data_IF_599065631639
#
_entry.id   IF_599065631639
#
_cell.length_a   1.000
_cell.length_b   1.000
_cell.length_c   1.000
_cell.angle_alpha   90.00
_cell.angle_beta   90.00
_cell.angle_gamma   90.00
#
_symmetry.space_group_name_H-M   'P 1'
#
loop_
_entity.id
_entity.type
_entity.pdbx_description
1 polymer ?
#
# COMPACT_ATOMS: atom_id res chain seq x y z
N UNK A 1 18.16 -19.68 -11.37
CA UNK A 1 17.81 -19.78 -10.20
C UNK A 1 16.55 -19.50 -9.85
N UNK A 2 16.00 -20.31 -9.46
CA UNK A 2 14.61 -19.87 -8.89
C UNK A 2 14.75 -18.64 -7.85
N UNK A 3 13.98 -18.21 -8.45
CA UNK A 3 13.58 -16.36 -7.49
C UNK A 3 13.70 -16.65 -5.57
N UNK A 4 13.01 -18.00 -5.19
CA UNK A 4 13.19 -18.53 -4.09
C UNK A 4 14.47 -18.39 -3.33
N UNK A 5 15.51 -18.17 -4.15
CA UNK A 5 17.09 -18.32 -3.39
C UNK A 5 17.67 -17.09 -2.91
N UNK A 6 17.14 -15.60 -3.91
CA UNK A 6 17.79 -15.08 -3.43
C UNK A 6 17.06 -13.66 -2.78
N UNK A 7 15.57 -13.57 -2.20
CA UNK A 7 14.68 -13.71 -1.56
C UNK A 7 14.88 -14.25 -0.24
N UNK A 8 15.26 -13.97 0.90
CA UNK A 8 15.34 -14.84 1.66
C UNK A 8 13.48 -14.30 2.63
N UNK A 9 12.48 -15.35 1.81
CA UNK A 9 11.67 -15.72 2.18
C UNK A 9 11.21 -16.37 3.39
N UNK A 10 12.15 -15.61 4.29
CA UNK A 10 12.03 -16.91 5.64
C UNK A 10 11.07 -16.72 6.52
N UNK A 11 9.84 -17.36 6.06
CA UNK A 11 8.68 -17.55 6.61
C UNK A 11 8.00 -18.21 7.89
N UNK A 12 9.33 -18.78 8.42
CA UNK A 12 9.49 -19.64 9.36
C UNK A 12 10.02 -19.20 10.56
N UNK A 13 11.07 -17.99 10.34
CA UNK A 13 11.55 -17.25 11.46
C UNK A 13 10.52 -16.00 11.94
N UNK A 14 10.30 -16.46 13.30
CA UNK A 14 9.46 -15.22 14.01
C UNK A 14 9.95 -13.81 14.18
N UNK A 15 11.12 -13.85 14.23
CA UNK A 15 12.14 -12.51 13.21
C UNK A 15 11.18 -11.75 12.61
N UNK A 16 11.02 -12.44 11.47
CA UNK A 16 10.26 -11.71 10.45
C UNK A 16 8.60 -11.52 10.90
N UNK A 17 8.44 -11.61 11.76
CA UNK A 17 6.35 -11.37 12.10
C UNK A 17 6.93 -10.00 12.80
N UNK A 18 6.36 -8.88 11.52
CA UNK A 18 5.81 -7.47 12.67
C UNK A 18 4.44 -7.39 12.88
N UNK A 19 3.79 -7.24 14.99
CA UNK A 19 3.00 -7.11 14.91
C UNK A 19 2.49 -6.46 14.42
N UNK A 20 1.41 -6.13 13.98
CA UNK A 20 0.58 -5.10 13.12
C UNK A 20 -0.67 -4.45 13.94
N UNK A 21 0.21 -4.34 15.40
CA UNK A 21 -1.40 -4.14 16.40
C UNK A 21 -1.62 -5.07 17.14
N UNK A 22 -1.47 -5.46 18.44
CA UNK A 22 -2.41 -6.50 19.39
C UNK A 22 -3.46 -7.54 18.74
N UNK A 23 -2.47 -7.89 18.06
CA UNK A 23 -3.21 -9.11 16.79
C UNK A 23 -4.79 -8.92 16.01
N UNK A 24 -5.25 -7.43 16.26
CA UNK A 24 -6.17 -6.79 15.21
C UNK A 24 -6.04 -6.61 13.82
N UNK A 25 -6.92 -6.86 12.83
CA UNK A 25 -7.16 -6.90 11.63
C UNK A 25 -6.15 -7.76 10.92
N UNK A 26 -4.56 -7.78 10.54
CA UNK A 26 -4.23 -8.77 9.65
C UNK A 26 -3.68 -9.69 10.55
N UNK A 27 -3.32 -9.03 11.95
CA UNK A 27 -3.15 -9.47 13.15
C UNK A 27 -1.02 -9.42 13.32
N UNK A 28 -0.66 -9.78 12.03
CA UNK A 28 0.54 -10.17 11.63
C UNK A 28 1.07 -9.75 10.67
N UNK A 29 2.21 -9.39 10.48
CA UNK A 29 2.71 -8.75 8.84
C UNK A 29 3.80 -9.90 8.44
N UNK A 30 3.48 -10.48 7.44
CA UNK A 30 4.91 -11.82 6.97
C UNK A 30 5.68 -10.78 6.08
N UNK A 31 7.12 -10.21 6.04
CA UNK A 31 7.64 -9.73 5.06
C UNK A 31 8.84 -9.89 4.85
N UNK A 32 9.55 -9.61 3.70
CA UNK A 32 10.95 -10.52 3.61
C UNK A 32 12.06 -9.40 4.32
N UNK A 33 13.13 -10.26 4.79
CA UNK A 33 14.19 -9.79 5.39
C UNK A 33 14.46 -8.92 5.49
N UNK A 34 14.92 -8.22 4.48
CA UNK A 34 15.03 -6.87 3.69
C UNK A 34 14.10 -5.84 4.08
N UNK A 35 13.24 -6.11 3.86
CA UNK A 35 12.05 -4.69 4.67
C UNK A 35 12.86 -4.37 5.84
N UNK A 36 13.13 -4.90 6.86
CA UNK A 36 13.38 -4.69 8.38
C UNK A 36 14.62 -3.45 7.76
N UNK A 37 15.24 -3.40 6.85
CA UNK A 37 16.37 -2.19 7.26
C UNK A 37 15.15 -0.74 7.07
N UNK A 38 14.49 -0.85 6.24
CA UNK A 38 13.20 0.40 6.23
C UNK A 38 12.44 0.77 7.38
N UNK A 39 11.57 -0.67 7.72
CA UNK A 39 11.66 -0.41 9.18
C UNK A 39 11.67 0.19 10.25
N UNK A 40 13.17 -0.16 10.44
CA UNK A 40 14.21 0.31 11.61
C UNK A 40 14.81 1.41 11.52
N UNK A 41 14.09 2.12 9.55
CA UNK A 41 14.72 3.48 9.79
C UNK A 41 14.23 4.12 10.90
N UNK A 42 14.55 5.34 11.21
CA UNK A 42 14.12 6.71 11.92
C UNK A 42 12.61 7.14 10.96
N UNK A 43 12.87 7.42 9.94
CA UNK A 43 12.01 8.16 8.69
C UNK A 43 10.73 7.29 9.04
N UNK A 44 11.19 5.85 8.80
CA UNK A 44 9.69 5.02 8.50
C UNK A 44 9.41 4.91 10.36
N UNK A 45 10.16 4.55 11.20
CA UNK A 45 9.79 4.60 12.61
C UNK A 45 8.75 5.88 12.93
N UNK A 46 8.94 6.89 12.79
CA UNK A 46 8.36 7.87 12.70
C UNK A 46 6.58 7.64 12.74
N UNK A 47 6.13 7.01 11.76
CA UNK A 47 4.90 6.47 11.42
C UNK A 47 4.11 5.67 12.79
N UNK A 48 4.90 5.37 13.20
CA UNK A 48 4.23 4.66 15.05
C UNK A 48 3.40 5.84 15.89
N UNK A 49 3.93 7.19 15.50
CA UNK A 49 3.46 8.37 16.37
C UNK A 49 1.81 8.93 15.14
N UNK A 50 1.84 8.87 14.27
CA UNK A 50 0.77 9.22 12.85
C UNK A 50 -0.62 8.06 12.75
N UNK A 51 -1.46 8.87 13.78
CA UNK A 51 -2.52 7.84 13.57
C UNK A 51 -3.12 8.16 12.55
N UNK A 52 -3.65 6.68 11.86
CA UNK A 52 -4.49 6.71 10.89
C UNK A 52 -5.24 7.46 10.20
N UNK A 53 -6.74 7.85 11.21
CA UNK A 53 -7.64 8.59 10.92
C UNK A 53 -7.74 10.14 11.90
N UNK A 54 -6.45 10.69 11.89
CA UNK A 54 -6.34 12.13 12.65
C UNK A 54 -7.33 11.99 13.75
N UNK A 55 -8.40 12.92 13.71
CA UNK A 55 -8.93 13.73 14.24
C UNK A 55 -10.43 12.39 14.84
N UNK A 56 -10.04 11.31 13.90
CA UNK A 56 -11.80 10.73 14.18
C UNK A 56 -11.43 9.93 15.25
N UNK A 57 -10.23 9.67 15.90
CA UNK A 57 -9.55 8.72 17.16
C UNK A 57 -10.66 9.56 18.40
N UNK A 58 -11.08 11.09 18.14
CA UNK A 58 -11.44 11.51 19.17
C UNK A 58 -13.01 11.75 19.34
N UNK A 59 -14.12 10.79 17.93
CA UNK A 59 -14.83 10.35 18.33
C UNK A 59 -15.06 8.38 18.72
N UNK A 60 -14.12 8.15 18.34
CA UNK A 60 -14.21 6.27 18.17
C UNK A 60 -12.65 6.24 18.84
N UNK A 61 -13.25 6.30 20.08
CA UNK A 61 -11.69 5.85 20.96
C UNK A 61 -10.70 5.16 21.09
N UNK A 62 -11.18 3.81 20.07
CA UNK A 62 -10.33 2.48 19.82
C UNK A 62 -9.34 2.83 18.24
N UNK A 63 -9.63 3.90 17.51
CA UNK A 63 -9.53 4.28 16.37
C UNK A 63 -7.95 4.75 16.76
N UNK A 64 -7.39 4.41 17.74
CA UNK A 64 -5.80 4.57 18.06
C UNK A 64 -4.68 4.16 16.71
N UNK A 65 -5.23 3.33 16.10
CA UNK A 65 -4.22 2.42 14.50
C UNK A 65 -3.39 3.57 14.25
N UNK A 66 -2.23 3.38 13.15
CA UNK A 66 -0.85 4.21 13.19
C UNK A 66 -0.92 3.86 11.84
N UNK A 67 -0.51 4.84 10.67
CA UNK A 67 0.26 4.46 9.57
C UNK A 67 1.41 3.28 9.37
N UNK A 68 1.87 3.34 10.10
CA UNK A 68 2.93 2.41 10.58
C UNK A 68 2.42 1.12 10.70
N UNK A 69 1.37 0.88 11.45
CA UNK A 69 0.44 -0.62 11.41
C UNK A 69 -0.26 -0.87 10.14
N UNK A 70 -0.70 0.34 9.16
CA UNK A 70 -1.35 0.33 8.16
C UNK A 70 -0.41 0.31 7.00
N UNK A 71 0.83 0.76 6.73
CA UNK A 71 2.38 0.26 6.24
C UNK A 71 2.68 -1.16 5.62
N UNK A 72 2.68 -1.60 7.39
CA UNK A 72 3.10 -3.15 7.55
C UNK A 72 2.00 -3.55 6.73
N UNK A 73 1.13 -3.74 6.85
CA UNK A 73 -0.28 -4.31 6.71
C UNK A 73 -0.30 -4.42 5.26
N UNK A 74 -0.73 -3.24 4.65
CA UNK A 74 -0.28 -3.33 3.07
C UNK A 74 0.73 -3.77 2.64
N UNK A 75 2.16 -3.88 2.69
CA UNK A 75 2.81 -4.74 2.49
C UNK A 75 2.39 -6.02 2.48
N UNK A 76 2.00 -6.51 3.00
CA UNK A 76 1.92 -8.02 3.65
C UNK A 76 0.90 -8.68 2.84
N UNK A 77 -0.53 -8.30 2.29
CA UNK A 77 -1.38 -8.03 1.25
C UNK A 77 -0.26 -7.72 0.11
N UNK A 78 0.42 -7.13 0.02
CA UNK A 78 0.91 -6.76 -1.26
C UNK A 78 1.95 -8.36 -1.90
N UNK A 79 2.52 -9.21 -0.48
CA UNK A 79 3.22 -10.00 -0.27
C UNK A 79 2.20 -11.58 -0.71
N UNK A 80 1.19 -11.33 -0.59
CA UNK A 80 -0.08 -12.53 -0.49
C UNK A 80 -0.61 -12.51 -1.78
N UNK A 81 -0.50 -11.28 -2.75
CA UNK A 81 -1.46 -10.90 -3.74
C UNK A 81 -0.33 -11.48 -4.68
N UNK A 82 0.99 -11.06 -4.45
CA UNK A 82 2.24 -11.68 -5.55
C UNK A 82 2.36 -13.19 -5.44
N UNK A 83 2.41 -13.43 -4.49
CA UNK A 83 2.36 -15.27 -4.39
C UNK A 83 1.17 -15.74 -5.63
N UNK A 84 -0.02 -15.50 -4.88
CA UNK A 84 -1.21 -16.19 -5.48
C UNK A 84 -1.08 -15.67 -7.19
N UNK A 85 -0.63 -14.33 -7.85
CA UNK A 85 -0.27 -14.31 -8.86
C UNK A 85 0.79 -14.98 -9.58
N UNK A 86 1.59 -14.71 -8.94
CA UNK A 86 2.87 -15.99 -9.10
C UNK A 86 2.96 -17.48 -9.77
N UNK A 87 1.71 -18.04 -9.22
CA UNK A 87 1.23 -18.97 -9.12
C UNK A 87 0.49 -19.22 -10.60
N UNK A 88 -0.56 -17.90 -11.22
CA UNK A 88 -1.16 -18.12 -11.75
C UNK A 88 -0.65 -17.61 -13.12
N UNK A 89 0.73 -16.86 -13.14
CA UNK A 89 1.32 -16.46 -14.81
C UNK A 89 2.28 -17.45 -14.69
N UNK A 90 1.90 -17.32 -16.54
CA UNK A 90 3.03 -18.66 -17.35
C UNK A 90 4.33 -17.91 -17.14
N UNK A 91 5.36 -19.19 -17.26
CA UNK A 91 6.53 -18.66 -16.49
C UNK A 91 7.52 -17.03 -16.95
N UNK A 92 7.28 -16.45 -18.42
CA UNK A 92 7.76 -15.65 -19.20
C UNK A 92 6.87 -14.29 -18.83
N UNK A 93 5.93 -14.53 -18.05
CA UNK A 93 5.18 -12.97 -17.47
C UNK A 93 5.80 -13.19 -16.21
N UNK A 94 6.06 -14.24 -15.38
CA UNK A 94 6.45 -13.95 -13.58
C UNK A 94 6.91 -12.60 -13.61
N UNK A 95 6.94 -12.10 -12.44
CA UNK A 95 8.02 -10.84 -12.12
C UNK A 95 8.92 -11.84 -11.55
N UNK A 96 10.29 -11.18 -11.27
CA UNK A 96 11.56 -11.31 -11.01
C UNK A 96 11.95 -10.97 -9.78
N UNK A 97 12.60 -11.53 -9.24
CA UNK A 97 12.59 -11.13 -7.66
C UNK A 97 12.87 -9.89 -7.76
N UNK A 98 13.51 -8.99 -7.83
CA UNK A 98 13.57 -7.36 -7.94
C UNK A 98 12.29 -6.73 -7.97
N UNK A 99 11.23 -7.21 -9.08
CA UNK A 99 10.15 -6.44 -9.31
C UNK A 99 9.52 -7.00 -8.00
N UNK A 100 8.95 -7.89 -7.83
CA UNK A 100 8.53 -8.18 -6.84
C UNK A 100 8.68 -7.56 -5.12
N UNK A 101 10.68 -7.44 -5.07
CA UNK A 101 10.76 -6.93 -3.87
C UNK A 101 10.19 -4.95 -4.21
N UNK A 102 10.28 -4.27 -5.20
CA UNK A 102 10.08 -3.34 -5.56
C UNK A 102 8.47 -2.70 -5.21
N UNK A 103 7.68 -3.65 -5.73
CA UNK A 103 5.73 -3.62 -5.22
C UNK A 103 6.21 -3.54 -3.94
N UNK A 104 6.96 -4.40 -3.23
CA UNK A 104 6.74 -5.01 -1.42
C UNK A 104 7.27 -3.53 -0.62
N UNK A 105 8.07 -3.22 -1.16
CA UNK A 105 8.89 -2.01 -0.76
C UNK A 105 7.96 -0.71 -0.89
N UNK A 106 7.58 -0.56 -2.23
CA UNK A 106 6.32 0.55 -2.31
C UNK A 106 5.26 0.45 -1.46
N UNK A 107 4.87 -1.23 -1.29
CA UNK A 107 3.85 -1.36 -0.45
C UNK A 107 3.96 -0.55 1.02
N UNK A 108 4.95 -0.98 1.62
CA UNK A 108 5.68 -0.51 2.24
C UNK A 108 5.91 1.30 2.86
N UNK A 109 6.79 2.09 1.61
CA UNK A 109 6.74 3.15 1.65
C UNK A 109 5.38 4.44 1.28
N UNK A 110 4.19 3.52 0.81
CA UNK A 110 3.86 4.22 0.09
C UNK A 110 2.76 5.43 0.72
N UNK A 111 2.77 5.22 2.31
CA UNK A 111 2.27 6.43 3.28
C UNK A 111 3.66 7.05 3.90
N UNK A 112 4.96 6.81 3.83
CA UNK A 112 5.93 7.50 4.61
C UNK A 112 5.38 9.09 4.30
N UNK A 113 5.05 10.28 3.36
CA UNK A 113 4.95 11.33 3.32
C UNK A 113 3.81 11.88 4.27
N UNK A 114 3.06 10.49 5.08
CA UNK A 114 1.71 11.84 5.50
C UNK A 114 2.45 12.31 7.20
N UNK A 115 2.15 13.65 6.71
CA UNK A 115 2.40 14.46 8.07
C UNK A 115 1.54 14.28 9.39
N UNK A 116 1.72 14.86 10.52
CA UNK A 116 1.02 14.89 11.94
C UNK A 116 -0.65 15.12 11.30
N UNK A 117 -1.99 14.64 11.36
CA UNK A 117 -2.89 14.98 10.98
C UNK A 117 -3.22 14.68 9.37
N UNK A 118 -2.32 14.11 8.41
CA UNK A 118 -2.18 13.75 7.43
C UNK A 118 -2.92 14.78 6.28
N UNK A 119 -3.91 14.04 5.85
CA UNK A 119 -4.99 14.87 4.78
C UNK A 119 -5.01 16.44 5.50
N UNK A 120 -5.20 16.77 6.83
CA UNK A 120 -5.47 18.21 7.23
C UNK A 120 -4.39 19.25 7.05
N UNK A 121 -2.67 18.34 7.05
CA UNK A 121 -1.42 19.05 6.75
C UNK A 121 -1.49 19.13 5.50
N UNK A 122 -2.04 18.35 4.49
CA UNK A 122 -2.07 19.04 2.44
C UNK A 122 -3.05 19.86 2.72
N UNK A 123 -4.13 19.81 2.80
CA UNK A 123 -4.88 20.74 3.10
C UNK A 123 -4.58 22.53 3.41
N UNK A 124 -4.11 21.98 4.49
CA UNK A 124 -3.32 23.37 5.48
C UNK A 124 -2.17 24.23 4.44
N UNK A 125 -1.02 23.27 3.96
CA UNK A 125 -0.60 23.80 2.84
C UNK A 125 -0.83 24.46 1.97
N UNK A 126 -1.72 23.92 1.26
CA UNK A 126 -2.87 24.29 0.08
C UNK A 126 -3.22 26.04 0.88
N UNK A 127 -3.76 25.85 1.37
CA UNK A 127 -4.77 27.24 2.01
C UNK A 127 -3.44 28.43 2.04
N UNK A 128 -2.29 27.82 3.12
CA UNK A 128 -1.49 28.66 3.37
C UNK A 128 -0.56 29.66 2.58
N UNK A 129 -0.18 28.59 1.58
CA UNK A 129 0.42 29.16 0.39
C UNK A 129 0.61 28.46 -0.85
N UNK A 130 -0.12 28.05 -1.11
CA UNK A 130 -0.81 27.46 -2.65
C UNK A 130 0.11 26.02 -2.82
N UNK A 131 0.52 25.29 -1.85
CA UNK A 131 1.44 24.26 -2.35
C UNK A 131 1.08 22.81 -2.18
N UNK A 132 0.77 22.90 -3.59
CA UNK A 132 0.11 21.45 -4.06
C UNK A 132 0.95 20.10 -3.69
N UNK A 133 1.29 19.88 -2.55
CA UNK A 133 2.02 18.45 -2.57
C UNK A 133 1.57 17.49 -2.26
N UNK A 134 1.36 16.42 -2.67
CA UNK A 134 0.44 15.09 -2.11
C UNK A 134 1.57 14.26 -1.45
N UNK A 135 0.64 13.32 -0.63
CA UNK A 135 1.43 12.32 0.12
C UNK A 135 2.45 11.51 -0.11
N UNK A 136 1.35 10.91 -1.39
CA UNK A 136 2.35 10.21 -2.33
C UNK A 136 3.92 11.04 -3.27
N UNK A 137 3.85 12.27 -3.08
CA UNK A 137 4.73 12.64 -3.62
C UNK A 137 5.81 12.96 -2.37
N UNK A 138 5.45 13.48 -1.05
CA UNK A 138 5.99 13.58 -0.06
C UNK A 138 6.97 11.98 0.35
N UNK A 139 6.19 11.09 0.07
CA UNK A 139 6.41 9.25 0.03
C UNK A 139 7.41 9.06 -0.88
N UNK A 140 7.69 9.32 -1.88
CA UNK A 140 8.77 9.13 -3.12
C UNK A 140 9.37 9.97 -2.49
N UNK A 141 10.14 11.30 -2.24
CA UNK A 141 10.83 12.33 -1.64
C UNK A 141 11.51 11.81 -0.24
N UNK A 142 10.53 11.22 0.57
CA UNK A 142 11.05 10.71 2.02
C UNK A 142 12.02 9.55 1.52
N UNK A 143 11.27 8.58 0.62
CA UNK A 143 12.54 7.15 0.27
C UNK A 143 13.50 7.73 -0.79
N UNK A 144 13.78 8.23 -1.06
CA UNK A 144 14.78 8.90 -2.12
C UNK A 144 15.70 9.75 -0.40
N UNK A 145 15.41 10.39 0.11
CA UNK A 145 15.96 10.79 1.25
C UNK A 145 16.62 9.93 2.22
N UNK A 146 15.43 8.77 2.68
CA UNK A 146 16.21 7.69 3.34
C UNK A 146 17.20 6.55 2.33
N UNK A 147 17.15 6.79 1.49
CA UNK A 147 18.09 6.01 0.19
C UNK A 147 19.52 6.97 0.31
N UNK A 148 19.73 8.19 0.33
CA UNK A 148 20.69 9.08 0.62
C UNK A 148 21.25 9.27 2.07
N UNK A 149 20.58 9.47 2.53
CA UNK A 149 20.96 9.79 3.93
C UNK A 149 21.11 8.25 5.14
N UNK A 150 20.82 7.26 4.55
CA UNK A 150 21.57 6.26 5.52
C UNK A 150 21.84 5.32 4.36
N UNK A 151 23.65 4.85 4.31
CA UNK A 151 24.32 4.12 3.83
C UNK A 151 24.20 2.87 3.91
N UNK A 152 23.57 2.59 5.25
CA UNK A 152 23.09 1.24 5.34
C UNK A 152 21.46 0.63 4.88
N UNK A 153 20.72 1.66 4.71
CA UNK A 153 19.53 0.89 4.22
C UNK A 153 19.70 0.62 2.22
N UNK A 154 20.91 1.67 2.10
CA UNK A 154 21.28 1.89 0.47
C UNK A 154 22.01 0.64 0.43
N UNK A 155 23.44 0.49 1.05
CA UNK A 155 24.06 -0.61 1.01
C UNK A 155 23.29 -2.33 0.79
N UNK A 156 22.48 -2.57 1.74
CA UNK A 156 21.52 -3.49 2.05
C UNK A 156 20.31 -3.97 0.95
N UNK A 157 19.55 -2.50 0.31
CA UNK A 157 18.94 -2.88 -0.94
C UNK A 157 19.56 -3.26 -2.11
N UNK A 158 20.91 -2.83 -2.67
CA UNK A 158 21.76 -2.43 -3.43
C UNK A 158 22.46 -3.97 -3.86
N UNK A 159 22.49 -4.88 -2.86
CA UNK A 159 22.38 -6.37 -2.76
C UNK A 159 21.48 -7.21 -3.87
N UNK A 160 20.00 -6.25 -3.69
CA UNK A 160 19.33 -6.97 -4.60
C UNK A 160 18.36 -6.08 -5.77
N UNK A 161 18.83 -4.77 -5.49
CA UNK A 161 17.93 -4.04 -6.40
C UNK A 161 18.98 -2.87 -7.14
N UNK A 162 18.89 -2.05 -8.20
CA UNK A 162 19.56 -1.39 -8.90
C UNK A 162 19.23 0.47 -9.03
N UNK A 163 19.54 1.22 -9.27
CA UNK A 163 18.55 2.18 -9.81
C UNK A 163 17.16 1.99 -10.29
N UNK A 164 17.25 1.75 -11.73
CA UNK A 164 15.95 1.42 -12.23
C UNK A 164 14.97 1.02 -11.15
N UNK A 165 15.38 -0.29 -10.45
CA UNK A 165 13.98 -0.89 -9.55
C UNK A 165 13.57 0.16 -8.59
N UNK A 166 14.71 1.43 -7.88
CA UNK A 166 14.61 2.35 -7.18
C UNK A 166 13.54 3.03 -7.64
N UNK A 167 13.34 3.67 -8.60
CA UNK A 167 12.91 4.54 -10.06
C UNK A 167 11.45 3.35 -10.03
N UNK A 168 10.98 2.32 -10.17
CA UNK A 168 10.25 1.29 -10.36
C UNK A 168 9.25 1.97 -8.90
N UNK A 169 10.45 1.32 -7.57
CA UNK A 169 9.27 1.85 -6.22
C UNK A 169 8.75 3.06 -6.29
N UNK A 170 9.55 4.22 -6.54
CA UNK A 170 8.55 5.48 -7.06
C UNK A 170 7.54 5.97 -7.80
N UNK A 171 7.51 5.39 -8.77
CA UNK A 171 6.39 4.66 -10.18
C UNK A 171 5.61 4.09 -9.34
N UNK A 172 5.96 3.21 -8.54
CA UNK A 172 4.47 2.40 -7.93
C UNK A 172 4.01 3.22 -6.71
N UNK A 173 4.33 4.04 -5.88
CA UNK A 173 3.95 4.87 -5.00
C UNK A 173 3.34 5.88 -5.44
N UNK A 174 3.78 6.48 -6.69
CA UNK A 174 3.01 7.55 -6.90
C UNK A 174 2.75 7.54 -8.67
N UNK A 175 2.50 6.49 -9.16
CA UNK A 175 1.82 6.20 -10.53
C UNK A 175 2.01 7.35 -11.64
N UNK A 176 2.57 7.35 -12.69
CA UNK A 176 1.63 8.30 -14.10
C UNK A 176 0.08 7.74 -13.93
N UNK A 177 -0.36 9.17 -14.57
CA UNK A 177 -1.49 8.58 -15.26
C UNK A 177 -1.88 8.25 -16.44
N UNK A 178 -2.13 6.90 -15.95
CA UNK A 178 -2.87 6.00 -16.87
C UNK A 178 -3.64 6.27 -18.16
N UNK A 179 -3.74 7.08 -19.37
CA UNK A 179 -4.31 7.51 -19.67
C UNK A 179 -5.65 6.32 -20.76
N UNK A 180 -6.65 6.76 -20.71
CA UNK A 180 -7.58 5.90 -21.38
C UNK A 180 -6.90 5.56 -22.71
N UNK A 181 -7.17 4.24 -22.95
CA UNK A 181 -6.76 3.23 -23.46
C UNK A 181 -4.82 3.60 -24.53
N UNK A 182 -4.20 4.14 -23.80
CA UNK A 182 -2.83 3.94 -23.95
C UNK A 182 -2.01 3.28 -22.59
N UNK A 183 -0.68 2.97 -22.89
CA UNK A 183 0.18 3.10 -22.00
C UNK A 183 1.17 4.38 -21.80
N UNK A 184 1.33 4.89 -21.07
CA UNK A 184 2.56 5.75 -20.73
C UNK A 184 4.12 5.55 -21.01
N UNK A 185 4.40 6.13 -22.27
CA UNK A 185 5.42 5.67 -23.07
C UNK A 185 6.64 4.79 -22.14
N UNK A 186 6.98 6.17 -21.32
CA UNK A 186 8.48 5.83 -20.75
C UNK A 186 8.31 4.90 -19.24
N UNK A 187 7.13 4.39 -19.35
CA UNK A 187 6.97 3.28 -18.36
C UNK A 187 8.67 2.11 -17.91
N UNK A 188 8.78 2.75 -16.63
CA UNK A 188 10.26 1.52 -16.70
C UNK A 188 9.37 0.26 -16.57
N UNK A 189 8.72 -0.49 -15.95
CA UNK A 189 8.28 -1.70 -16.29
C UNK A 189 7.52 -1.58 -17.03
N UNK A 190 7.65 -2.75 -18.23
CA UNK A 190 6.62 -2.95 -19.01
C UNK A 190 5.42 -4.19 -18.46
N UNK A 191 5.17 -4.85 -17.68
CA UNK A 191 4.83 -5.15 -16.70
C UNK A 191 4.09 -4.65 -16.19
N UNK A 192 2.95 -3.87 -16.44
CA UNK A 192 2.67 -3.16 -16.17
C UNK A 192 0.99 -3.03 -15.18
N UNK A 193 0.66 -4.08 -15.00
CA UNK A 193 0.29 -4.85 -13.79
C UNK A 193 0.43 -4.68 -12.37
N UNK A 194 2.08 -4.45 -12.39
CA UNK A 194 2.35 -4.06 -11.11
C UNK A 194 2.14 -2.53 -10.46
N UNK A 195 1.63 -1.57 -11.47
CA UNK A 195 1.29 0.02 -11.08
C UNK A 195 0.03 -0.20 -10.40
N UNK A 196 -0.56 -1.88 -10.49
CA UNK A 196 -2.10 -1.76 -9.96
C UNK A 196 -2.37 -2.12 -8.53
N UNK A 197 -1.19 -3.25 -8.23
CA UNK A 197 -0.96 -3.64 -6.95
C UNK A 197 -0.98 -2.63 -5.64
N UNK A 198 -0.26 -1.82 -5.63
CA UNK A 198 -0.12 -0.81 -4.61
C UNK A 198 -1.37 0.24 -4.56
N UNK A 199 -1.09 1.06 -5.35
CA UNK A 199 -1.69 2.37 -5.81
C UNK A 199 -2.67 2.58 -7.01
N UNK A 200 -3.63 1.98 -7.37
CA UNK A 200 -4.68 1.68 -8.76
C UNK A 200 -4.81 2.69 -9.19
N UNK A 201 -4.56 3.43 -10.05
CA UNK A 201 -4.97 4.54 -10.34
C UNK A 201 -6.44 4.91 -11.54
N UNK A 202 -6.68 3.32 -11.90
CA UNK A 202 -7.76 3.37 -12.66
C UNK A 202 -9.07 2.67 -11.91
N UNK A 203 -8.98 1.93 -11.41
CA UNK A 203 -10.19 0.87 -10.12
C UNK A 203 -10.34 1.36 -9.35
N UNK A 204 -9.14 1.72 -8.50
CA UNK A 204 -9.13 2.48 -6.80
C UNK A 204 -9.71 1.14 -6.35
N UNK A 205 -9.05 0.26 -6.66
CA UNK A 205 -9.05 -1.29 -6.17
C UNK A 205 -7.40 -1.77 -6.02
N UNK A 206 -6.80 -1.67 -4.87
CA UNK A 206 -5.45 -1.79 -4.17
C UNK A 206 -5.28 -2.56 -3.51
N UNK A 207 -3.93 -3.23 -2.65
CA UNK A 207 -4.18 -3.72 -1.32
C UNK A 207 -4.12 -2.48 -0.45
N UNK A 208 -3.68 -1.16 -0.46
CA UNK A 208 -3.80 -0.31 0.14
C UNK A 208 -5.04 -0.54 0.83
N UNK A 209 -6.20 0.03 -0.28
CA UNK A 209 -7.60 0.11 0.37
C UNK A 209 -8.07 -1.32 0.81
N UNK A 210 -7.72 -2.47 0.40
CA UNK A 210 -8.35 -3.12 1.40
C UNK A 210 -7.90 -3.58 2.80
N UNK A 211 -6.33 -3.15 3.10
CA UNK A 211 -5.75 -3.01 4.45
C UNK A 211 -6.64 -1.90 5.46
N UNK A 212 -6.64 -0.35 4.78
CA UNK A 212 -7.27 0.40 5.44
C UNK A 212 -9.01 0.16 5.95
N UNK A 213 -9.48 -0.34 4.93
CA UNK A 213 -10.87 -0.46 5.07
C UNK A 213 -11.26 -1.72 6.16
N UNK A 214 -10.64 -3.27 6.06
CA UNK A 214 -10.34 -3.94 6.93
C UNK A 214 -10.36 -2.89 8.79
N UNK A 215 -9.02 -2.47 8.35
CA UNK A 215 -8.18 -2.22 9.62
C UNK A 215 -9.25 -0.80 10.65
N UNK A 216 -9.92 0.05 9.79
CA UNK A 216 -11.01 0.89 10.17
C UNK A 216 -12.47 0.65 10.15
N UNK A 217 -12.53 -0.38 9.68
CA UNK A 217 -13.83 -0.87 10.56
C UNK A 217 -13.54 -1.64 11.81
N UNK A 218 -12.52 -2.70 12.06
CA UNK A 218 -12.14 -2.88 13.04
C UNK A 218 -12.01 -1.87 14.18
N UNK A 219 -11.41 -1.10 14.18
CA UNK A 219 -11.10 -0.19 14.54
C UNK A 219 -11.98 1.17 15.23
N UNK A 220 -13.12 1.40 14.62
CA UNK A 220 -13.82 2.04 15.01
C UNK A 220 -15.54 1.50 15.31
N UNK A 221 -15.67 -0.01 14.82
CA UNK A 221 -16.10 -0.90 15.11
C UNK A 221 -17.52 -1.54 14.77
N UNK A 222 -17.40 -0.80 12.92
CA UNK A 222 -17.98 -0.49 12.28
C UNK A 222 -18.12 -2.20 11.65
N UNK A 223 -19.30 -2.78 11.54
CA UNK A 223 -19.54 -4.10 10.83
C UNK A 223 -19.61 -4.00 9.56
N UNK A 224 -18.46 -4.72 9.10
CA UNK A 224 -17.85 -4.79 7.14
C UNK A 224 -16.87 -5.79 7.47
N UNK A 225 -16.30 -5.26 6.22
CA UNK A 225 -15.56 -6.67 5.81
C UNK A 225 -14.39 -6.56 6.48
N UNK A 226 -14.11 -8.50 6.23
CA UNK A 226 -13.73 -9.03 7.24
C UNK A 226 -12.58 -9.52 6.55
N UNK A 227 -11.40 -10.03 7.31
CA UNK A 227 -9.91 -10.49 6.58
C UNK A 227 -10.44 -12.13 6.08
N UNK A 228 -11.95 -12.88 6.01
CA UNK A 228 -11.34 -13.58 5.48
C UNK A 228 -12.32 -13.28 3.98
N UNK A 229 -13.15 -12.08 3.92
CA UNK A 229 -13.66 -11.50 2.59
C UNK A 229 -12.18 -11.30 1.75
N UNK A 230 -11.56 -10.72 2.39
CA UNK A 230 -10.04 -9.89 1.89
C UNK A 230 -9.16 -10.72 1.53
N UNK A 231 -8.60 -12.39 2.22
CA UNK A 231 -8.20 -13.57 1.92
C UNK A 231 -8.79 -14.34 0.43
N UNK A 232 -10.41 -13.91 0.39
CA UNK A 232 -10.93 -14.40 -0.61
C UNK A 232 -10.96 -13.75 -2.23
N UNK A 233 -11.19 -12.77 -1.76
CA UNK A 233 -10.78 -11.48 -2.99
C UNK A 233 -10.09 -11.67 -3.66
N UNK A 234 -8.39 -11.81 -2.61
CA UNK A 234 -7.36 -11.97 -3.69
C UNK A 234 -6.90 -12.95 -4.36
N UNK A 235 -7.37 -14.43 -3.97
CA UNK A 235 -7.55 -15.36 -4.44
C UNK A 235 -7.74 -15.76 -5.88
N UNK A 236 -9.08 -14.73 -6.41
CA UNK A 236 -9.65 -14.53 -7.23
C UNK A 236 -9.06 -13.56 -8.39
N UNK A 237 -8.48 -12.37 -7.45
CA UNK A 237 -7.67 -11.80 -8.46
C UNK A 237 -7.04 -12.40 -9.42
N UNK A 238 -6.64 -11.73 -11.53
CA UNK A 238 -6.23 -12.49 -12.19
C UNK A 238 -5.30 -11.67 -12.94
N UNK A 239 -4.75 -11.83 -13.81
CA UNK A 239 -3.53 -11.12 -14.84
C UNK A 239 -4.35 -11.25 -16.12
N UNK A 240 -4.50 -10.11 -16.25
CA UNK A 240 -5.34 -10.57 -18.27
C UNK A 240 -5.16 -9.29 -19.11
N UNK A 241 -5.04 -9.85 -20.12
CA UNK A 241 -4.57 -8.36 -21.82
C UNK A 241 -6.22 -7.89 -21.60
N UNK A 242 -6.13 -6.42 -21.26
CA UNK A 242 -6.73 -5.70 -20.99
C UNK A 242 -7.34 -5.30 -22.41
N UNK A 243 -8.65 -5.64 -22.71
CA UNK A 243 -8.77 -5.20 -24.07
C UNK A 243 -8.91 -3.83 -25.17
N UNK A 244 -9.15 -2.73 -23.91
CA UNK A 244 -9.47 -1.84 -24.28
C UNK A 244 -8.47 -0.65 -24.10
N UNK A 245 -7.52 -1.66 -23.11
CA UNK A 245 -6.09 -0.73 -23.13
C UNK A 245 -4.72 -1.19 -23.55
N UNK A 246 -4.85 -2.28 -24.42
CA UNK A 246 -3.83 -3.02 -24.76
C UNK A 246 -2.68 -3.33 -24.09
N UNK A 247 -2.61 -3.29 -22.89
CA UNK A 247 -1.65 -4.24 -21.87
C UNK A 247 -2.38 -5.21 -20.71
N UNK A 248 -1.31 -5.38 -19.91
CA UNK A 248 -1.76 -6.73 -19.01
C UNK A 248 -2.33 -5.83 -17.67
N UNK A 249 -3.46 -6.31 -16.57
CA UNK A 249 -4.09 -5.61 -16.12
C UNK A 249 -4.58 -6.30 -15.12
N UNK A 250 -4.63 -6.09 -13.70
CA UNK A 250 -5.59 -7.06 -12.85
C UNK A 250 -6.83 -6.34 -13.18
N UNK A 251 -7.29 -7.88 -13.49
CA UNK A 251 -8.86 -8.64 -13.56
C UNK A 251 -9.41 -8.61 -12.43
N UNK A 252 -10.86 -8.36 -11.98
CA UNK A 252 -11.55 -9.29 -11.37
C UNK A 252 -12.82 -9.89 -12.08
N UNK A 253 -12.86 -11.47 -11.46
CA UNK A 253 -13.49 -12.09 -11.91
C UNK A 253 -15.36 -11.62 -11.55
N UNK A 254 -16.28 -11.60 -12.77
CA UNK A 254 -17.60 -11.11 -12.73
C UNK A 254 -18.50 -11.84 -11.42
N UNK A 255 -18.09 -12.82 -11.00
CA UNK A 255 -18.65 -13.27 -9.97
C UNK A 255 -18.31 -13.16 -8.75
N UNK A 256 -17.73 -12.28 -8.94
CA UNK A 256 -16.69 -11.20 -7.30
C UNK A 256 -17.56 -9.88 -7.79
N UNK A 257 -18.08 -9.31 -8.21
CA UNK A 257 -18.98 -8.29 -8.59
C UNK A 257 -19.84 -7.94 -6.90
N UNK A 258 -20.40 -8.42 -6.08
CA UNK A 258 -20.63 -8.11 -5.58
C UNK A 258 -20.13 -7.88 -4.20
N UNK A 259 -18.65 -8.65 -4.01
CA UNK A 259 -17.63 -8.21 -3.29
C UNK A 259 -17.00 -7.21 -3.52
N UNK A 260 -17.02 -6.90 -4.96
CA UNK A 260 -16.48 -5.65 -5.46
C UNK A 260 -17.46 -4.40 -4.80
N UNK A 261 -18.61 -4.58 -4.82
CA UNK A 261 -19.46 -3.41 -4.62
C UNK A 261 -19.58 -3.41 -2.96
N UNK A 262 -19.22 -4.56 -2.42
CA UNK A 262 -19.10 -4.13 -0.79
C UNK A 262 -17.88 -3.13 -0.43
N UNK A 263 -17.03 -3.34 -1.25
CA UNK A 263 -15.60 -2.91 -0.75
C UNK A 263 -16.27 -1.13 -0.90
N UNK A 264 -17.23 -0.97 -2.48
CA UNK A 264 -17.26 0.41 -2.27
C UNK A 264 -18.36 0.99 -1.42
N UNK A 265 -19.15 0.44 -1.63
CA UNK A 265 -20.26 0.48 -0.38
C UNK A 265 -19.68 0.66 1.09
N UNK A 266 -18.70 0.17 1.75
CA UNK A 266 -18.06 0.06 2.62
C UNK A 266 -17.07 1.34 3.34
N UNK A 267 -16.69 1.84 2.09
CA UNK A 267 -15.53 2.52 1.44
C UNK A 267 -16.46 3.52 1.75
N UNK A 268 -17.74 4.26 1.49
CA UNK A 268 -18.50 5.46 1.54
C UNK A 268 -19.37 5.27 2.81
N UNK A 269 -19.61 4.49 3.06
CA UNK A 269 -20.31 4.15 4.68
C UNK A 269 -19.15 4.80 5.47
N UNK A 270 -17.96 4.32 5.46
CA UNK A 270 -16.64 4.99 6.31
C UNK A 270 -16.31 6.18 6.13
N UNK A 271 -16.50 7.33 5.34
CA UNK A 271 -16.49 8.18 4.87
C UNK A 271 -17.95 8.96 5.10
N UNK A 272 -18.88 8.57 5.11
CA UNK A 272 -20.28 9.00 6.14
C UNK A 272 -20.36 9.02 7.41
N UNK A 273 -19.85 8.04 8.16
CA UNK A 273 -20.12 7.34 9.27
C UNK A 273 -18.80 8.11 10.23
N UNK A 274 -17.34 7.82 9.78
CA UNK A 274 -15.97 8.26 10.22
C UNK A 274 -15.84 9.38 9.82
N UNK A 275 -15.17 9.11 8.62
CA UNK A 275 -13.98 10.26 8.47
C UNK A 275 -14.74 11.74 7.94
N UNK A 276 -16.02 11.70 7.68
CA UNK A 276 -16.47 12.94 7.20
C UNK A 276 -17.79 13.38 8.58
N UNK A 277 -17.11 12.90 9.67
CA UNK A 277 -18.63 13.16 11.02
C UNK A 277 -18.45 14.22 11.37
N UNK A 278 -19.68 14.97 11.59
CA UNK A 278 -19.49 16.55 12.09
C UNK A 278 -18.72 17.07 12.86
N UNK A 279 -18.55 15.96 13.85
CA UNK A 279 -17.84 16.38 15.29
C UNK A 279 -16.07 16.10 14.90
N UNK A 280 -15.47 15.73 13.88
CA UNK A 280 -14.36 15.41 12.99
C UNK A 280 -13.88 16.47 12.30
N UNK A 281 -15.09 17.47 11.66
CA UNK A 281 -14.81 18.04 11.12
C UNK A 281 -14.74 19.75 11.64
N UNK A 282 -15.85 19.29 12.79
CA UNK A 282 -15.18 20.52 13.61
C UNK A 282 -13.88 20.75 14.48
N UNK A 283 -13.70 19.72 14.57
CA UNK A 283 -11.86 19.06 15.32
C UNK A 283 -10.95 19.50 14.22
N UNK A 284 -11.03 19.13 13.41
CA UNK A 284 -10.30 19.93 12.42
C UNK A 284 -10.47 21.12 11.75
N UNK A 285 -11.63 22.01 11.93
CA UNK A 285 -11.49 23.56 11.72
C UNK A 285 -10.98 24.43 13.00
N UNK A 286 -10.49 23.84 14.36
CA UNK A 286 -10.14 24.44 15.39
C UNK A 286 -8.68 24.67 15.31
#
# INVERSE_FOLDING_TARGET
>A
MPVSSLIEWDYKDPKNYYRTNHGKGIGYAKLPKVCKVITDNPTFARLRYIKQLGAVLYIYPEATHTRHAHSLGTAHLACELIKILQEQLPEESKMTGAEMLCVIIAALCHDLGHAAFSHLCEEFLIQSDGTKLTHEEMSVLLFDKILKDDDKVRNRLERYLNEDHFNLIKEIINPPPFPDNSIPENLLSKKTFLYAIVNNPISGIDVDKLDYLLRDCIRTGVIGITKTDIGKFLATIKICDDPCKKFKWLAFPVTESKMISAFLEQRQYNHKVAYSHKNVLAINEM
#
